data_IF_253974046528
#
_entry.id   IF_253974046528
#
_cell.length_a   1.000
_cell.length_b   1.000
_cell.length_c   1.000
_cell.angle_alpha   90.00
_cell.angle_beta   90.00
_cell.angle_gamma   90.00
#
_symmetry.space_group_name_H-M   'P 1'
#
loop_
_entity.id
_entity.type
_entity.pdbx_description
1 polymer ?
#
# COMPACT_ATOMS: atom_id res chain seq x y z
N UNK A 1 -2.60 16.82 21.87
CA UNK A 1 -2.17 16.06 21.17
C UNK A 1 -1.90 16.99 19.62
N UNK A 2 -0.91 16.63 19.01
CA UNK A 2 -0.41 17.42 17.95
C UNK A 2 0.01 16.06 16.89
N UNK A 3 -0.31 16.03 15.96
CA UNK A 3 -0.11 14.78 14.90
C UNK A 3 -0.02 15.88 13.43
N UNK A 4 1.25 15.09 12.69
CA UNK A 4 1.85 15.68 11.35
C UNK A 4 1.34 14.64 10.44
N UNK A 5 0.98 14.87 9.40
CA UNK A 5 0.27 13.98 8.78
C UNK A 5 1.11 14.45 7.08
N UNK A 6 2.17 14.07 6.46
CA UNK A 6 2.47 13.70 5.27
C UNK A 6 2.43 12.92 4.21
N UNK A 7 1.30 12.29 4.12
CA UNK A 7 0.90 11.80 2.82
C UNK A 7 -0.50 11.71 3.23
N UNK A 8 -1.20 11.59 1.92
CA UNK A 8 -2.64 11.98 2.11
C UNK A 8 -3.71 10.84 2.77
N UNK A 9 -4.26 11.29 3.51
CA UNK A 9 -5.82 10.65 3.80
C UNK A 9 -6.92 10.94 3.56
N UNK A 10 -7.92 10.02 3.87
CA UNK A 10 -9.37 9.80 3.55
C UNK A 10 -10.01 11.36 4.66
N UNK A 11 -10.82 12.13 3.98
CA UNK A 11 -11.44 13.31 4.81
C UNK A 11 -12.02 12.60 6.53
N UNK A 12 -12.35 11.57 5.98
CA UNK A 12 -13.16 10.84 7.28
C UNK A 12 -11.93 10.33 8.95
N UNK A 13 -10.60 10.20 7.91
CA UNK A 13 -9.53 10.37 8.72
C UNK A 13 -9.08 11.61 9.93
N UNK A 14 -9.00 12.68 8.44
CA UNK A 14 -9.08 13.76 9.09
C UNK A 14 -9.82 14.31 10.38
N UNK A 15 -11.16 13.97 9.65
CA UNK A 15 -12.43 14.29 10.89
C UNK A 15 -12.32 13.75 12.05
N UNK A 16 -12.02 12.51 12.47
CA UNK A 16 -11.65 11.36 13.13
C UNK A 16 -10.81 12.42 14.31
N UNK A 17 -9.80 12.61 13.70
CA UNK A 17 -8.73 13.53 14.35
C UNK A 17 -9.44 15.35 15.05
N UNK A 18 -10.18 16.02 14.26
CA UNK A 18 -10.70 16.96 14.52
C UNK A 18 -12.03 16.87 15.81
N UNK A 19 -12.50 15.44 15.70
CA UNK A 19 -13.81 15.42 16.33
C UNK A 19 -13.01 15.05 17.61
N UNK A 20 -11.83 14.21 18.00
CA UNK A 20 -11.26 13.94 19.21
C UNK A 20 -10.65 15.51 19.48
N UNK A 21 -10.23 16.58 19.09
CA UNK A 21 -9.58 17.58 19.53
C UNK A 21 -7.53 17.45 19.41
N UNK A 22 -7.76 17.09 18.53
CA UNK A 22 -6.25 16.52 17.88
C UNK A 22 -5.79 17.49 17.18
N UNK A 23 -5.08 18.51 17.36
CA UNK A 23 -4.31 19.63 16.50
C UNK A 23 -3.62 18.42 15.00
N UNK A 24 -3.83 18.94 14.07
CA UNK A 24 -3.17 18.44 12.35
C UNK A 24 -2.27 19.26 12.66
N UNK A 25 -1.10 18.85 11.51
CA UNK A 25 -0.17 20.05 10.61
C UNK A 25 -0.09 18.71 9.48
N UNK A 26 -0.82 19.35 8.27
CA UNK A 26 -0.73 18.54 7.49
C UNK A 26 0.94 19.51 6.60
N UNK A 27 1.56 18.28 6.24
CA UNK A 27 2.57 18.63 5.35
C UNK A 27 2.57 17.75 4.32
N UNK A 28 1.49 17.13 3.62
CA UNK A 28 1.05 16.39 2.66
C UNK A 28 2.17 16.79 0.60
N UNK A 29 2.58 16.21 0.16
CA UNK A 29 3.34 16.68 -0.99
C UNK A 29 4.27 17.81 -0.31
N UNK A 30 4.98 18.17 0.46
CA UNK A 30 6.28 19.23 1.14
C UNK A 30 7.22 18.52 1.48
N UNK A 31 8.29 18.69 1.52
CA UNK A 31 9.79 18.26 1.97
C UNK A 31 9.89 17.90 3.51
N UNK A 32 10.44 17.07 3.91
CA UNK A 32 10.35 16.62 5.28
C UNK A 32 11.14 17.74 6.12
N UNK A 33 12.70 17.65 5.33
CA UNK A 33 13.59 18.58 5.65
C UNK A 33 13.39 20.28 5.95
N UNK A 34 12.07 20.40 5.41
CA UNK A 34 11.73 21.87 5.01
C UNK A 34 10.89 22.01 6.44
N UNK A 35 9.79 20.27 7.28
CA UNK A 35 9.33 20.55 8.06
C UNK A 35 9.97 20.33 9.74
N UNK A 36 11.11 20.17 9.67
CA UNK A 36 11.68 19.77 10.50
C UNK A 36 11.48 20.91 12.08
N UNK A 37 10.99 22.04 11.84
CA UNK A 37 10.71 22.90 13.39
C UNK A 37 9.37 22.01 13.72
N UNK A 38 8.40 21.82 12.52
CA UNK A 38 7.16 20.67 13.26
C UNK A 38 7.43 19.45 13.97
N UNK A 39 8.27 18.78 13.21
CA UNK A 39 8.78 17.21 13.57
C UNK A 39 9.19 17.42 14.87
N UNK A 40 10.07 17.83 15.23
CA UNK A 40 10.31 18.00 16.80
C UNK A 40 9.35 18.26 18.01
N UNK A 41 8.32 18.93 17.46
CA UNK A 41 7.23 19.52 18.55
C UNK A 41 6.07 18.49 18.41
N UNK A 42 5.57 17.25 17.38
CA UNK A 42 4.65 16.50 17.22
C UNK A 42 4.52 15.32 18.18
N UNK A 43 3.54 14.77 18.22
CA UNK A 43 3.42 13.46 19.53
C UNK A 43 3.23 12.55 18.69
N UNK A 44 2.94 13.03 17.46
CA UNK A 44 2.18 11.81 16.50
C UNK A 44 2.55 11.95 14.96
N UNK A 45 2.71 10.79 13.83
CA UNK A 45 3.09 11.14 12.50
C UNK A 45 2.22 10.15 11.84
N UNK A 46 1.69 10.35 11.06
CA UNK A 46 0.33 9.51 10.61
C UNK A 46 0.93 9.69 8.89
N UNK A 47 1.47 8.41 7.87
CA UNK A 47 2.02 8.50 6.68
C UNK A 47 1.63 6.97 5.76
N UNK A 48 2.21 7.24 4.53
CA UNK A 48 1.68 6.17 4.16
C UNK A 48 2.87 5.43 3.24
N UNK A 49 2.83 5.31 2.02
CA UNK A 49 4.12 4.78 1.04
C UNK A 49 5.21 5.92 0.67
N UNK A 50 4.51 6.67 0.67
CA UNK A 50 5.34 8.00 0.22
C UNK A 50 6.21 9.14 1.19
N UNK A 51 5.72 8.49 2.34
CA UNK A 51 7.17 9.19 3.26
C UNK A 51 8.13 8.08 3.79
N UNK A 52 9.10 8.41 4.02
CA UNK A 52 10.07 7.17 4.62
C UNK A 52 10.55 7.97 5.67
N UNK A 53 10.49 7.10 6.70
CA UNK A 53 11.19 7.92 8.35
C UNK A 53 12.25 6.94 8.65
N UNK A 54 13.05 7.09 8.47
CA UNK A 54 14.61 6.60 8.80
C UNK A 54 15.15 7.00 10.36
N UNK A 55 16.29 6.34 10.50
CA UNK A 55 16.70 6.86 11.56
C UNK A 55 17.48 8.22 12.18
N UNK A 56 17.40 8.76 11.29
CA UNK A 56 18.37 10.02 11.28
C UNK A 56 16.65 10.92 11.30
N UNK A 57 15.50 11.01 10.50
CA UNK A 57 14.37 11.37 11.20
C UNK A 57 13.78 11.37 12.15
N UNK A 58 13.58 10.23 12.34
CA UNK A 58 13.10 9.03 13.70
C UNK A 58 13.97 9.97 15.16
N UNK A 59 15.31 10.02 14.97
CA UNK A 59 16.25 10.56 16.18
C UNK A 59 15.88 12.27 16.73
N UNK A 60 15.45 12.66 15.20
CA UNK A 60 15.10 14.31 15.27
C UNK A 60 13.90 14.41 16.02
N UNK A 61 12.72 13.67 15.67
CA UNK A 61 11.38 13.82 16.64
C UNK A 61 11.46 13.97 17.78
N UNK A 62 11.96 14.57 18.74
CA UNK A 62 12.21 14.56 20.20
C UNK A 62 10.73 14.28 20.65
N UNK A 63 9.90 14.65 20.28
CA UNK A 63 8.04 14.27 21.54
C UNK A 63 7.32 13.04 20.48
N UNK A 64 8.14 12.35 19.56
CA UNK A 64 7.14 11.51 18.88
C UNK A 64 7.10 10.02 19.39
N UNK A 65 5.51 10.21 19.89
CA UNK A 65 5.51 8.61 20.50
C UNK A 65 4.87 7.73 19.99
N UNK A 66 4.17 8.20 19.05
CA UNK A 66 3.55 7.48 17.84
C UNK A 66 3.60 7.34 16.42
N UNK A 67 4.02 6.66 15.29
CA UNK A 67 3.70 6.40 13.94
C UNK A 67 2.11 5.38 13.52
N UNK A 68 1.45 6.24 12.65
CA UNK A 68 0.79 5.19 11.97
C UNK A 68 0.59 5.53 10.51
N UNK A 69 0.94 4.19 10.27
CA UNK A 69 1.26 3.75 8.95
C UNK A 69 -0.37 3.73 8.26
N UNK A 70 -1.19 4.11 7.54
CA UNK A 70 -2.30 4.13 6.57
C UNK A 70 -1.62 3.03 5.76
N UNK A 71 -1.41 1.87 5.67
CA UNK A 71 -1.21 0.53 4.76
C UNK A 71 -0.44 -0.65 5.57
N UNK A 72 -0.60 -1.54 4.93
CA UNK A 72 -0.15 -2.80 5.31
C UNK A 72 1.23 -3.00 5.66
N UNK A 73 2.08 -2.80 4.66
CA UNK A 73 3.43 -2.79 4.86
C UNK A 73 4.29 -1.38 5.99
N UNK A 74 5.50 -1.84 6.65
CA UNK A 74 6.14 -1.13 7.62
C UNK A 74 7.54 -0.78 7.18
N UNK A 75 8.01 -0.73 5.60
CA UNK A 75 9.34 -1.51 4.86
C UNK A 75 9.73 -0.07 5.15
N UNK A 76 9.21 1.51 4.87
CA UNK A 76 9.14 2.31 5.00
C UNK A 76 9.60 3.70 6.43
N UNK A 77 9.13 2.65 7.36
CA UNK A 77 9.65 2.44 8.88
C UNK A 77 10.79 2.32 9.07
N UNK A 78 12.27 2.61 9.92
CA UNK A 78 13.21 2.01 10.88
C UNK A 78 12.35 1.63 12.04
N UNK A 79 11.79 0.22 11.93
CA UNK A 79 11.04 -0.28 13.07
C UNK A 79 12.50 0.01 14.20
N UNK A 80 13.45 -0.48 14.18
CA UNK A 80 14.43 -0.61 15.08
C UNK A 80 14.91 0.49 16.05
N UNK A 81 14.94 1.67 15.41
CA UNK A 81 14.57 2.87 15.66
C UNK A 81 13.45 3.89 16.28
N UNK A 82 12.20 3.29 15.99
CA UNK A 82 11.36 3.43 16.33
C UNK A 82 11.44 2.77 18.04
N UNK A 83 11.88 1.51 17.99
CA UNK A 83 11.64 0.39 19.15
C UNK A 83 12.64 0.85 20.13
N UNK A 84 13.99 1.79 19.49
CA UNK A 84 15.10 1.88 20.50
C UNK A 84 15.02 3.39 21.50
N UNK A 85 13.53 4.09 20.88
CA UNK A 85 12.85 5.30 21.31
C UNK A 85 11.60 5.32 21.76
N UNK A 86 10.84 4.17 22.13
CA UNK A 86 10.10 3.70 22.93
C UNK A 86 8.65 4.13 22.03
N UNK A 87 8.67 4.43 20.61
CA UNK A 87 7.96 5.02 19.63
C UNK A 87 6.92 3.51 18.99
N UNK A 88 5.89 3.66 19.58
CA UNK A 88 4.50 2.81 19.17
C UNK A 88 4.43 3.04 17.18
N UNK A 89 4.68 2.00 16.80
CA UNK A 89 4.40 1.90 14.97
C UNK A 89 3.42 1.27 15.16
N UNK A 90 2.06 1.58 14.35
CA UNK A 90 0.89 1.25 13.85
C UNK A 90 0.99 0.57 12.34
N UNK A 91 0.15 -0.29 11.93
CA UNK A 91 -0.18 -0.32 10.17
C UNK A 91 -1.55 -1.05 10.76
N UNK A 92 -2.39 -0.41 9.38
CA UNK A 92 -3.71 -1.03 8.73
C UNK A 92 -3.61 -2.61 7.88
N UNK A 93 -3.82 -3.83 8.66
CA UNK A 93 -3.23 -5.00 8.08
C UNK A 93 -3.89 -5.54 7.41
N UNK A 94 -5.56 -5.12 7.39
CA UNK A 94 -6.49 -5.57 6.30
C UNK A 94 -6.86 -4.55 5.52
N UNK A 95 -6.62 -3.62 5.19
CA UNK A 95 -7.66 -2.30 4.81
C UNK A 95 -7.39 -2.10 3.06
N UNK A 96 -6.32 -2.84 2.42
CA UNK A 96 -6.01 -2.87 1.00
C UNK A 96 -6.50 -4.49 0.85
N UNK A 97 -6.29 -5.89 1.63
CA UNK A 97 -6.18 -7.01 1.17
C UNK A 97 -7.03 -7.38 -0.13
N UNK A 98 -8.30 -7.20 -0.08
CA UNK A 98 -9.01 -7.60 -0.75
C UNK A 98 -8.74 -6.94 -2.51
N UNK A 99 -8.76 -5.66 -2.35
CA UNK A 99 -8.52 -4.47 -3.33
C UNK A 99 -6.85 -4.99 -4.29
N UNK A 100 -6.03 -4.78 -3.53
CA UNK A 100 -4.93 -5.73 -3.80
C UNK A 100 -5.21 -7.15 -4.33
N UNK A 101 -5.76 -7.84 -4.13
CA UNK A 101 -5.92 -9.11 -4.64
C UNK A 101 -6.81 -9.39 -6.14
N UNK A 102 -8.13 -8.33 -5.84
CA UNK A 102 -8.89 -8.05 -7.18
C UNK A 102 -7.79 -7.17 -8.38
N UNK A 103 -7.29 -6.41 -8.00
CA UNK A 103 -5.88 -5.47 -9.07
C UNK A 103 -5.52 -6.87 -9.19
N UNK A 104 -4.45 -7.47 -8.74
CA UNK A 104 -3.71 -8.93 -9.12
C UNK A 104 -4.53 -9.48 -9.98
N UNK A 105 -5.86 -9.62 -9.80
CA UNK A 105 -6.80 -10.78 -11.09
C UNK A 105 -7.10 -10.01 -12.67
N UNK A 106 -7.08 -8.58 -12.39
CA UNK A 106 -7.71 -7.43 -13.29
C UNK A 106 -6.31 -7.23 -13.86
N UNK A 107 -4.68 -7.19 -13.52
CA UNK A 107 -4.04 -7.62 -14.34
C UNK A 107 -3.13 -8.58 -15.13
N UNK A 108 -3.40 -10.03 -14.49
CA UNK A 108 -3.60 -11.04 -14.89
C UNK A 108 -4.31 -10.99 -16.46
N UNK A 109 -5.94 -10.84 -16.10
CA UNK A 109 -6.88 -11.09 -17.33
C UNK A 109 -6.45 -10.28 -18.13
N UNK A 110 -5.88 -8.67 -18.03
CA UNK A 110 -5.24 -7.82 -18.70
C UNK A 110 -4.56 -8.08 -19.81
N UNK A 111 -3.13 -9.25 -19.29
CA UNK A 111 -2.21 -9.48 -19.79
C UNK A 111 -2.52 -10.73 -20.66
N UNK A 112 -3.02 -11.32 -20.04
CA UNK A 112 -3.40 -12.74 -20.93
C UNK A 112 -4.59 -12.61 -21.94
N UNK A 113 -5.60 -11.75 -21.81
CA UNK A 113 -6.21 -11.26 -23.16
C UNK A 113 -6.22 -10.06 -24.11
N UNK A 114 -4.96 -9.39 -23.36
CA UNK A 114 -4.29 -7.93 -24.27
C UNK A 114 -5.37 -6.82 -24.45
N UNK A 115 -6.12 -6.55 -23.23
CA UNK A 115 -6.53 -5.95 -22.78
C UNK A 115 -6.05 -4.35 -23.45
N UNK A 116 -5.11 -4.14 -22.58
CA UNK A 116 -4.56 -2.92 -22.93
C UNK A 116 -3.95 -2.65 -24.20
N UNK A 117 -3.48 -3.89 -24.74
CA UNK A 117 -3.15 -3.58 -26.35
C UNK A 117 -4.28 -3.28 -27.83
N UNK A 118 -5.67 -3.54 -26.70
CA UNK A 118 -6.63 -3.54 -27.78
C UNK A 118 -7.00 -2.16 -27.54
N UNK A 119 -7.33 -1.65 -26.12
CA UNK A 119 -7.83 -0.32 -25.64
C UNK A 119 -6.38 0.98 -26.61
N UNK A 120 -5.52 0.40 -26.81
CA UNK A 120 -4.67 1.60 -27.55
C UNK A 120 -5.23 1.62 -28.82
N UNK A 121 -4.98 0.42 -29.67
CA UNK A 121 -5.07 -0.05 -31.05
C UNK A 121 -6.74 0.20 -31.51
N UNK A 122 -8.09 0.36 -30.20
CA UNK A 122 -8.98 1.01 -30.59
C UNK A 122 -9.19 2.84 -30.62
N UNK A 123 -8.27 3.34 -29.60
CA UNK A 123 -8.13 4.87 -29.20
C UNK A 123 -7.78 5.34 -30.56
N UNK A 124 -6.96 4.92 -31.65
CA UNK A 124 -5.84 5.43 -32.51
C UNK A 124 -7.26 4.70 -33.47
N UNK A 125 -8.24 4.14 -33.55
CA UNK A 125 -8.92 3.92 -34.98
C UNK A 125 -8.50 2.70 -35.40
N UNK A 126 -7.89 1.35 -34.97
CA UNK A 126 -7.43 0.44 -35.48
C UNK A 126 -8.13 -0.58 -34.61
N UNK A 127 -8.31 -1.71 -35.87
CA UNK A 127 -8.86 -2.89 -35.45
C UNK A 127 -8.47 -4.07 -36.03
N UNK A 128 -7.39 -4.20 -34.87
CA UNK A 128 -6.77 -5.14 -35.35
C UNK A 128 -6.47 -6.39 -34.63
N UNK A 129 -7.91 -7.26 -34.52
CA UNK A 129 -8.03 -8.13 -33.37
C UNK A 129 -7.47 -9.65 -33.68
N UNK A 130 -6.89 -10.05 -34.91
CA UNK A 130 -5.82 -11.00 -35.09
C UNK A 130 -4.63 -11.37 -34.52
N UNK A 131 -4.36 -9.38 -34.10
CA UNK A 131 -3.18 -9.32 -33.15
C UNK A 131 -3.86 -9.52 -31.50
N UNK A 132 -4.60 -9.44 -31.43
CA UNK A 132 -5.46 -9.18 -29.87
C UNK A 132 -5.95 -11.34 -29.11
N UNK A 133 -4.80 -12.08 -30.11
CA UNK A 133 -5.04 -13.77 -29.37
C UNK A 133 -4.71 -13.42 -28.22
N UNK A 134 -5.29 -14.23 -27.27
CA UNK A 134 -5.09 -14.07 -25.99
C UNK A 134 -4.82 -15.48 -25.60
N UNK A 135 -4.64 -15.99 -23.98
CA UNK A 135 -4.71 -17.28 -23.65
C UNK A 135 -5.47 -17.06 -22.38
N UNK A 136 -6.31 -18.10 -22.02
CA UNK A 136 -7.77 -18.72 -21.31
C UNK A 136 -6.86 -19.02 -20.14
N UNK A 137 -7.19 -18.81 -18.37
CA UNK A 137 -6.58 -18.85 -17.22
C UNK A 137 -6.48 -20.53 -17.52
N UNK A 138 -8.50 -20.78 -17.40
CA UNK A 138 -8.50 -21.73 -17.44
C UNK A 138 -7.40 -23.09 -17.95
N UNK A 139 -6.98 -24.16 -16.57
CA UNK A 139 -6.14 -24.95 -16.88
C UNK A 139 -5.06 -24.79 -16.12
N UNK A 140 -4.48 -23.63 -16.54
CA UNK A 140 -3.09 -23.26 -16.23
C UNK A 140 -2.85 -23.29 -14.95
N UNK A 141 -1.51 -23.39 -14.70
CA UNK A 141 -0.74 -23.01 -13.08
C UNK A 141 -0.75 -21.85 -12.88
N UNK A 142 -0.98 -21.25 -11.68
CA UNK A 142 -0.57 -19.79 -11.04
C UNK A 142 0.91 -20.28 -9.91
N UNK A 143 1.64 -19.54 -9.89
CA UNK A 143 2.92 -19.79 -9.01
C UNK A 143 2.45 -18.34 -7.78
N UNK A 144 2.33 -18.60 -6.71
CA UNK A 144 2.18 -17.72 -5.67
C UNK A 144 3.15 -17.65 -4.79
N UNK A 145 3.91 -16.89 -4.55
CA UNK A 145 5.50 -16.41 -3.52
C UNK A 145 4.93 -15.40 -2.19
N UNK A 146 4.56 -16.09 -1.34
CA UNK A 146 3.86 -15.50 -0.61
C UNK A 146 2.86 -15.94 -0.04
N UNK A 147 2.11 -16.65 1.02
CA UNK A 147 1.14 -16.78 0.94
C UNK A 147 0.10 -16.35 2.38
N UNK A 148 0.45 -15.01 2.48
CA UNK A 148 0.04 -13.84 3.55
C UNK A 148 -1.55 -14.20 3.44
N UNK A 149 -2.70 -12.97 3.63
CA UNK A 149 -3.62 -12.06 3.06
C UNK A 149 -4.07 -12.19 1.86
N UNK A 150 -3.04 -11.37 1.24
CA UNK A 150 -3.68 -10.97 -0.23
C UNK A 150 -3.26 -12.32 -0.56
N UNK A 151 -1.89 -12.76 -1.03
CA UNK A 151 -1.77 -14.19 -1.72
C UNK A 151 -2.96 -15.52 -1.49
N UNK A 152 -3.60 -15.77 -0.39
CA UNK A 152 -4.83 -16.52 0.17
C UNK A 152 -5.96 -15.90 -1.15
N UNK A 153 -6.51 -14.74 -0.74
CA UNK A 153 -7.65 -13.96 -1.69
C UNK A 153 -7.40 -14.00 -3.02
N UNK A 154 -5.65 -14.17 -3.77
CA UNK A 154 -5.21 -14.57 -5.25
C UNK A 154 -5.58 -15.86 -5.44
N UNK A 155 -5.54 -16.58 -4.81
CA UNK A 155 -5.91 -18.20 -4.74
C UNK A 155 -7.12 -18.59 -4.65
N UNK A 156 -7.58 -18.03 -3.67
CA UNK A 156 -9.28 -17.80 -4.15
C UNK A 156 -9.87 -17.29 -5.51
N UNK A 157 -9.48 -16.31 -5.99
CA UNK A 157 -9.78 -16.22 -7.28
C UNK A 157 -9.50 -16.94 -8.45
N UNK A 158 -8.72 -17.50 -8.31
CA UNK A 158 -7.43 -18.18 -9.42
C UNK A 158 -8.43 -19.53 -9.71
N UNK A 159 -8.75 -20.37 -8.36
CA UNK A 159 -9.11 -21.29 -8.02
C UNK A 159 -11.07 -21.17 -9.14
N UNK A 160 -11.51 -20.11 -8.82
CA UNK A 160 -12.59 -19.99 -10.14
C UNK A 160 -12.36 -20.11 -10.87
N UNK A 161 -11.44 -19.75 -11.65
CA UNK A 161 -11.08 -19.53 -13.11
C UNK A 161 -9.99 -21.16 -13.43
N UNK A 162 -10.69 -21.67 -12.55
CA UNK A 162 -10.08 -23.47 -12.45
C UNK A 162 -8.79 -23.71 -12.90
N UNK A 163 -7.64 -22.52 -12.31
CA UNK A 163 -6.17 -22.74 -12.50
C UNK A 163 -5.55 -23.66 -11.55
N UNK A 164 -5.00 -24.47 -11.63
CA UNK A 164 -3.40 -24.65 -10.39
C UNK A 164 -3.06 -24.15 -9.76
N UNK A 165 -3.09 -24.01 -8.44
CA UNK A 165 -2.20 -23.53 -7.64
C UNK A 165 -0.87 -24.11 -6.87
N UNK A 166 0.18 -23.40 -7.43
CA UNK A 166 1.81 -24.08 -6.58
C UNK A 166 1.69 -22.52 -5.21
N UNK A 167 1.43 -22.86 -4.28
CA UNK A 167 2.52 -22.06 -3.50
C UNK A 167 3.55 -22.11 -2.89
N UNK A 168 4.41 -21.08 -2.01
CA UNK A 168 5.33 -20.88 -1.82
C UNK A 168 5.69 -19.74 -0.74
N UNK A 169 5.78 -20.21 0.87
CA UNK A 169 5.98 -19.35 1.58
C UNK A 169 7.23 -19.70 2.48
N UNK A 170 8.24 -18.85 3.16
CA UNK A 170 9.46 -19.19 3.79
C UNK A 170 8.78 -19.68 5.03
N UNK A 171 7.48 -19.54 5.51
CA UNK A 171 7.03 -19.24 7.07
C UNK A 171 6.10 -20.47 7.47
N UNK A 172 5.87 -20.63 5.93
CA UNK A 172 4.36 -21.87 6.26
C UNK A 172 4.86 -23.91 6.03
#
# INVERSE_FOLDING_TARGET
MKVIISDPISEDGLRIFKDNNIEVIDVNGQNIDENFGHIKTVDGWIIRSGTTLDSKIIEKADNLSVIGRAGVGVDNIDISAATRRGIIVMNTPDANTISAAEHTMALILALSRNVSSGHDGLSKGEWNRHLLIGSELHGKTIGIVGLGKIGREVIQRSKAFNMQILGYDPFI
#
